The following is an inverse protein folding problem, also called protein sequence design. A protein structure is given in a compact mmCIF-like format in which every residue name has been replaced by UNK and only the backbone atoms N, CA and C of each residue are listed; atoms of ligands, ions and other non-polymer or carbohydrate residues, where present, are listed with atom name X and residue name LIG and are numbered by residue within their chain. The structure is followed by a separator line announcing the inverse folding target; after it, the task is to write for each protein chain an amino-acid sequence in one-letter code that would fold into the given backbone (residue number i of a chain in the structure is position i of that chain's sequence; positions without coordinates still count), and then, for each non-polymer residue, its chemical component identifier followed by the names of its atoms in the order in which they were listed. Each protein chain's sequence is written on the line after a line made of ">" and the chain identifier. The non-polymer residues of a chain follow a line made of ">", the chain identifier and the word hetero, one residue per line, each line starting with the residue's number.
data_IF_281281998614
#
_entry.id   IF_281281998614
#
_cell.length_a   1.000
_cell.length_b   1.000
_cell.length_c   1.000
_cell.angle_alpha   90.00
_cell.angle_beta   90.00
_cell.angle_gamma   90.00
#
_symmetry.space_group_name_H-M   'P 1'
#
loop_
_entity.id
_entity.type
_entity.pdbx_description
1 polymer ?
#
# COMPACT_ATOMS: atom_id res chain seq x y z
N UNK A 1 40.35 1.12 4.77
CA UNK A 1 39.35 0.15 4.33
C UNK A 1 38.28 1.42 4.36
N UNK A 2 38.78 2.22 2.80
CA UNK A 2 37.95 3.10 3.13
C UNK A 2 35.95 2.73 2.40
N UNK A 3 35.35 3.05 3.26
CA UNK A 3 33.70 3.02 2.71
C UNK A 3 33.50 3.40 1.78
N UNK A 4 32.80 3.34 0.59
CA UNK A 4 32.95 3.97 -0.74
C UNK A 4 31.17 4.60 -0.55
N UNK A 5 31.04 5.59 -0.48
CA UNK A 5 29.81 6.61 -0.49
C UNK A 5 28.87 6.03 -1.36
N UNK A 6 29.40 5.43 -2.80
CA UNK A 6 28.21 4.81 -3.74
C UNK A 6 27.60 3.53 -3.41
N UNK A 7 27.91 3.19 -2.39
CA UNK A 7 27.34 2.03 -1.70
C UNK A 7 26.08 2.33 -0.83
N UNK A 8 26.14 3.36 0.31
CA UNK A 8 25.32 4.07 0.98
C UNK A 8 24.17 4.87 -0.74
N UNK A 9 24.56 5.20 -1.12
CA UNK A 9 23.41 5.75 -2.16
C UNK A 9 22.66 4.69 -3.47
N UNK A 10 23.50 3.56 -3.46
CA UNK A 10 22.98 2.30 -3.76
C UNK A 10 21.90 1.34 -3.04
N UNK A 11 22.17 1.43 -1.84
CA UNK A 11 21.52 1.02 -0.75
C UNK A 11 20.08 1.65 -0.91
N UNK A 12 20.14 3.16 -0.25
CA UNK A 12 19.48 4.34 -0.38
C UNK A 12 18.43 4.85 -1.03
N UNK A 13 19.03 4.78 -2.85
CA UNK A 13 17.86 5.40 -3.69
C UNK A 13 17.35 4.33 -4.84
N UNK A 14 17.94 3.01 -4.95
CA UNK A 14 17.79 2.05 -5.65
C UNK A 14 17.34 0.65 -6.19
N UNK A 15 16.92 0.39 -4.68
CA UNK A 15 15.97 -0.82 -4.21
C UNK A 15 15.05 -0.15 -3.74
N UNK A 16 13.90 -0.24 -4.38
CA UNK A 16 12.34 0.15 -3.73
C UNK A 16 12.56 -1.70 -4.04
N UNK A 17 12.27 -2.58 -3.23
CA UNK A 17 12.86 -3.84 -3.49
C UNK A 17 11.65 -4.52 -3.57
N UNK A 18 11.74 -5.18 -4.64
CA UNK A 18 10.35 -5.55 -5.35
C UNK A 18 10.02 -6.92 -4.84
N UNK A 19 11.22 -7.40 -3.87
CA UNK A 19 10.89 -8.72 -3.13
C UNK A 19 10.28 -8.14 -1.58
N UNK A 20 10.83 -7.02 -1.43
CA UNK A 20 9.92 -6.84 0.15
C UNK A 20 8.77 -6.01 -0.09
N UNK A 21 8.36 -5.55 -1.31
CA UNK A 21 7.09 -5.34 -1.76
C UNK A 21 5.84 -6.83 -2.16
N UNK A 22 6.49 -7.40 -2.51
CA UNK A 22 6.12 -8.85 -2.78
C UNK A 22 5.21 -10.01 -1.47
N UNK A 23 6.90 -9.48 -0.44
CA UNK A 23 6.49 -10.15 0.73
C UNK A 23 5.61 -9.16 1.90
N UNK A 24 5.80 -7.55 1.71
CA UNK A 24 4.74 -6.86 2.56
C UNK A 24 3.16 -7.12 1.76
N UNK A 25 2.96 -6.99 0.93
CA UNK A 25 1.53 -6.62 0.09
C UNK A 25 1.01 -8.03 0.12
N UNK A 26 2.00 -9.32 0.29
CA UNK A 26 1.12 -10.27 1.12
C UNK A 26 0.90 -10.84 1.92
N UNK A 27 1.93 -10.20 2.90
CA UNK A 27 1.63 -10.49 4.56
C UNK A 27 0.36 -9.39 5.01
N UNK A 28 0.51 -8.21 4.07
CA UNK A 28 -1.07 -7.46 4.29
C UNK A 28 -2.03 -8.01 3.91
N UNK A 29 -1.87 -8.54 2.72
CA UNK A 29 -3.79 -8.68 2.31
C UNK A 29 -3.68 -10.14 3.59
N UNK A 30 -2.92 -10.88 3.69
CA UNK A 30 -3.26 -12.11 4.65
C UNK A 30 -3.92 -11.43 5.76
N UNK A 31 -3.33 -10.39 6.63
CA UNK A 31 -4.01 -9.43 7.77
C UNK A 31 -5.35 -9.32 7.48
N UNK A 32 -5.35 -8.47 6.48
CA UNK A 32 -6.68 -7.71 6.16
C UNK A 32 -7.70 -9.09 5.89
N UNK A 33 -7.28 -9.84 5.05
CA UNK A 33 -8.26 -11.40 5.12
C UNK A 33 -8.52 -12.21 6.40
N UNK A 34 -7.77 -11.72 7.18
CA UNK A 34 -8.05 -12.64 8.56
C UNK A 34 -8.81 -11.44 9.57
N UNK A 35 -8.34 -9.75 9.45
CA UNK A 35 -8.94 -8.97 9.78
C UNK A 35 -9.96 -7.86 8.99
N UNK A 36 -10.95 -8.88 8.63
CA UNK A 36 -11.55 -7.12 7.86
C UNK A 36 -12.24 -6.73 8.51
N UNK A 37 -13.31 -6.55 9.65
CA UNK A 37 -13.63 -5.81 10.09
C UNK A 37 -13.01 -4.51 10.90
N UNK A 38 -11.66 -5.15 11.18
CA UNK A 38 -10.80 -4.14 11.90
C UNK A 38 -9.83 -3.24 10.96
N UNK A 39 -9.63 -3.81 9.88
CA UNK A 39 -9.64 -3.31 8.50
C UNK A 39 -10.25 -1.68 7.65
N UNK A 40 -11.53 -2.33 7.83
CA UNK A 40 -12.76 -1.43 7.70
C UNK A 40 -12.45 -0.04 8.95
N UNK A 41 -12.62 -0.72 9.99
CA UNK A 41 -12.74 0.30 10.97
C UNK A 41 -11.19 1.45 10.89
N UNK A 42 -10.63 0.98 10.70
CA UNK A 42 -9.16 1.48 10.50
C UNK A 42 -9.21 2.49 9.14
N UNK A 43 -9.47 1.72 8.20
CA UNK A 43 -9.68 2.91 6.62
C UNK A 43 -10.66 4.09 7.42
N UNK A 44 -11.93 3.66 7.99
CA UNK A 44 -12.82 4.48 8.18
C UNK A 44 -12.28 5.72 9.24
N UNK A 45 -11.21 5.07 10.23
CA UNK A 45 -10.98 5.98 11.34
C UNK A 45 -9.85 7.12 10.45
N UNK A 46 -9.04 6.20 9.80
CA UNK A 46 -8.90 7.10 8.99
C UNK A 46 -8.73 8.16 7.93
N UNK A 47 -9.76 8.10 7.38
CA UNK A 47 -10.44 8.42 6.65
C UNK A 47 -11.09 9.80 7.13
N UNK A 48 -11.66 9.83 8.50
CA UNK A 48 -12.22 10.91 9.61
C UNK A 48 -11.34 12.15 10.08
N UNK A 49 -9.87 11.44 9.90
CA UNK A 49 -8.92 12.50 10.51
C UNK A 49 -8.48 13.15 9.53
N UNK A 50 -9.22 13.10 8.02
CA UNK A 50 -8.91 13.93 6.83
C UNK A 50 -9.93 15.04 6.93
N UNK A 51 -9.29 16.43 7.22
CA UNK A 51 -9.79 18.00 7.20
C UNK A 51 -10.19 18.51 5.97
N UNK A 52 -9.71 17.93 4.93
CA UNK A 52 -9.64 18.54 3.69
C UNK A 52 -10.10 17.52 2.62
N UNK A 53 -11.52 18.08 2.61
CA UNK A 53 -12.51 16.82 1.48
C UNK A 53 -11.79 16.01 0.61
N UNK A 54 -11.44 16.86 -0.26
CA UNK A 54 -10.28 16.70 -1.46
C UNK A 54 -9.35 15.42 -1.21
N UNK A 55 -8.51 15.95 0.22
CA UNK A 55 -7.55 14.63 0.22
C UNK A 55 -8.36 13.26 0.66
N UNK A 56 -9.83 13.55 1.63
CA UNK A 56 -10.59 12.57 1.93
C UNK A 56 -10.45 11.68 0.70
N UNK A 57 -11.29 12.15 -0.36
CA UNK A 57 -12.17 11.91 -1.07
C UNK A 57 -11.26 10.93 -2.26
N UNK A 58 -9.63 11.59 -2.16
CA UNK A 58 -8.52 11.00 -2.99
C UNK A 58 -7.87 9.52 -2.17
N UNK A 59 -8.60 9.43 -1.23
CA UNK A 59 -7.79 8.71 -0.01
C UNK A 59 -8.98 7.52 0.34
N UNK A 60 -10.39 7.69 0.21
CA UNK A 60 -11.31 6.54 -0.32
C UNK A 60 -11.12 6.22 -1.66
N UNK A 61 -10.81 6.58 -2.64
CA UNK A 61 -10.57 5.99 -3.88
C UNK A 61 -10.09 5.11 -3.62
N UNK A 62 -8.93 5.67 -3.34
CA UNK A 62 -7.49 4.79 -2.92
C UNK A 62 -7.52 3.60 -2.23
N UNK A 63 -8.30 3.38 -1.61
CA UNK A 63 -8.33 2.31 -0.66
C UNK A 63 -9.53 1.42 -1.70
N UNK A 64 -10.64 1.79 -2.05
CA UNK A 64 -11.49 1.10 -2.85
C UNK A 64 -10.80 0.62 -4.19
N UNK A 65 -10.06 0.87 -4.57
CA UNK A 65 -8.79 0.57 -5.63
C UNK A 65 -7.78 -0.36 -5.00
N UNK A 66 -7.73 -0.12 -3.51
CA UNK A 66 -7.01 -0.90 -3.18
C UNK A 66 -7.19 -3.15 -2.99
N UNK A 67 -8.84 -2.37 -2.60
CA UNK A 67 -9.75 -3.64 -2.05
C UNK A 67 -11.18 -3.14 -2.79
N UNK A 68 -11.07 -3.48 -3.97
CA UNK A 68 -12.17 -3.45 -4.36
C UNK A 68 -13.51 -4.58 -3.98
N UNK A 69 -14.52 -4.12 -4.21
CA UNK A 69 -15.70 -5.29 -4.24
C UNK A 69 -15.42 -7.03 -4.66
N UNK A 70 -14.99 -6.33 -6.45
CA UNK A 70 -14.39 -7.81 -6.76
C UNK A 70 -13.19 -8.47 -6.58
N UNK A 71 -12.53 -8.06 -5.67
CA UNK A 71 -11.30 -8.54 -4.81
C UNK A 71 -11.89 -10.02 -3.84
N UNK A 72 -11.66 -11.01 -4.11
CA UNK A 72 -12.12 -12.10 -3.10
C UNK A 72 -11.04 -12.16 -2.01
N UNK A 73 -12.00 -11.32 -0.87
CA UNK A 73 -10.81 -12.12 0.56
C UNK A 73 -10.58 -13.46 0.89
N UNK A 74 -9.71 -13.55 0.27
CA UNK A 74 -9.53 -14.94 0.70
C UNK A 74 -7.80 -15.29 -0.01
N UNK A 75 -7.60 -15.79 0.57
CA UNK A 75 -5.67 -16.13 1.03
C UNK A 75 -5.61 -17.45 -0.27
N UNK A 76 -5.77 -17.44 -1.01
CA UNK A 76 -5.18 -17.92 -2.82
C UNK A 76 -4.77 -16.99 -3.59
N UNK A 77 -4.10 -17.80 -4.56
CA UNK A 77 -2.60 -17.29 -5.55
C UNK A 77 -3.30 -16.18 -6.83
N UNK A 78 -4.56 -16.11 -6.66
CA UNK A 78 -5.15 -15.32 -7.87
C UNK A 78 -5.22 -13.95 -7.06
N UNK A 79 -6.15 -13.99 -5.97
CA UNK A 79 -6.49 -12.96 -4.95
C UNK A 79 -5.32 -12.19 -4.29
N UNK A 80 -4.12 -13.13 -3.91
CA UNK A 80 -2.98 -11.85 -3.88
C UNK A 80 -2.30 -11.95 -5.03
N UNK A 81 -2.37 -12.21 -6.46
CA UNK A 81 -1.73 -11.14 -7.63
C UNK A 81 -2.69 -10.17 -7.64
N UNK A 82 -3.65 -10.22 -7.52
CA UNK A 82 -4.79 -9.22 -7.82
C UNK A 82 -4.73 -8.19 -6.63
N UNK A 83 -4.12 -8.54 -5.62
CA UNK A 83 -4.52 -7.29 -4.56
C UNK A 83 -2.91 -6.82 -4.59
N UNK A 84 -1.93 -7.52 -4.69
CA UNK A 84 -0.25 -6.99 -5.70
C UNK A 84 -0.36 -6.00 -6.38
N UNK A 85 -0.63 -6.32 -7.32
CA UNK A 85 -1.57 -5.30 -8.72
C UNK A 85 -2.13 -3.68 -8.18
N UNK A 86 -2.90 -3.88 -7.31
CA UNK A 86 -3.83 -3.37 -6.38
C UNK A 86 -3.11 -1.75 -5.60
N UNK A 87 -1.97 -3.15 -4.83
CA UNK A 87 -0.78 -2.28 -3.82
C UNK A 87 -0.27 -1.39 -4.41
N UNK A 88 0.98 -2.04 -5.94
CA UNK A 88 1.48 -1.13 -6.38
C UNK A 88 0.85 0.13 -6.77
N UNK A 89 -0.74 0.04 -7.17
CA UNK A 89 -1.37 1.29 -7.70
C UNK A 89 -1.66 2.26 -6.16
N UNK A 90 -2.21 1.89 -5.43
CA UNK A 90 -2.06 2.66 -4.05
C UNK A 90 -0.80 2.94 -4.09
N UNK A 91 0.52 2.71 -3.56
CA UNK A 91 1.69 3.29 -2.94
C UNK A 91 1.78 3.99 -4.08
N UNK A 92 1.49 4.03 -5.95
CA UNK A 92 2.56 5.05 -6.71
C UNK A 92 1.11 6.42 -5.81
N UNK A 93 -0.34 6.17 -6.24
CA UNK A 93 -1.16 7.18 -6.01
C UNK A 93 -0.59 8.09 -4.36
N UNK A 94 -0.75 7.14 -3.34
CA UNK A 94 -0.41 7.43 -2.00
C UNK A 94 0.97 8.11 -2.16
N UNK A 95 1.98 8.16 -2.78
CA UNK A 95 3.29 8.73 -3.19
C UNK A 95 3.17 10.19 -3.42
N UNK A 96 2.29 10.53 -5.12
CA UNK A 96 1.55 11.20 -5.46
C UNK A 96 0.95 12.30 -4.33
N UNK A 97 0.42 11.92 -3.34
CA UNK A 97 -0.11 12.72 -2.00
C UNK A 97 0.88 13.13 -0.98
N UNK A 98 1.84 12.27 -0.68
CA UNK A 98 2.62 12.50 0.45
C UNK A 98 4.12 13.29 -0.33
N UNK A 99 4.45 13.29 -1.23
CA UNK A 99 5.73 13.99 -1.93
C UNK A 99 4.99 15.36 -2.99
N UNK A 100 3.54 16.19 -2.40
CA UNK A 100 3.54 17.34 -3.01
C UNK A 100 3.56 18.23 -1.43
N UNK A 101 4.74 18.68 -1.46
CA UNK A 101 5.23 19.20 -0.68
C UNK A 101 5.48 21.09 -1.13
#
# INVERSE_FOLDING_TARGET
>A
MNYDPSVFNMLFLETFNMDLLETASTGLFCLICCHQEQYRELVNQLLQTQSDPTYKQRLLEAFNNLTPPTLTMSINRQSKIAFMHNFDQFLTNVRGFLCVK
#
